data_IF_964816889286
#
_entry.id   IF_964816889286
#
_cell.length_a   1.000
_cell.length_b   1.000
_cell.length_c   1.000
_cell.angle_alpha   90.00
_cell.angle_beta   90.00
_cell.angle_gamma   90.00
#
_symmetry.space_group_name_H-M   'P 1'
#
loop_
_entity.id
_entity.type
_entity.pdbx_description
1 polymer ?
#
# COMPACT_ATOMS: atom_id res chain seq x y z
N UNK A 1 25.14 -24.49 -26.52
CA UNK A 1 26.45 -23.50 -25.90
C UNK A 1 26.19 -21.99 -25.25
N UNK A 2 25.47 -21.72 -24.36
CA UNK A 2 26.40 -20.99 -23.61
C UNK A 2 25.29 -20.15 -22.46
N UNK A 3 25.81 -20.74 -21.05
CA UNK A 3 25.37 -20.48 -20.13
C UNK A 3 25.82 -19.01 -19.66
N UNK A 4 24.52 -18.37 -19.28
CA UNK A 4 24.40 -16.66 -18.98
C UNK A 4 24.23 -16.68 -17.10
N UNK A 5 25.08 -16.29 -16.43
CA UNK A 5 24.62 -16.69 -15.15
C UNK A 5 23.60 -15.46 -14.84
N UNK A 6 22.24 -15.82 -14.19
CA UNK A 6 21.23 -14.90 -13.24
C UNK A 6 22.05 -14.89 -12.03
N UNK A 7 22.92 -13.78 -12.13
CA UNK A 7 23.16 -12.97 -10.92
C UNK A 7 21.86 -12.10 -10.36
N UNK A 8 21.06 -13.14 -9.48
CA UNK A 8 20.23 -12.32 -8.64
C UNK A 8 21.03 -12.27 -7.01
N UNK A 9 21.68 -11.23 -6.99
CA UNK A 9 22.38 -11.47 -5.78
C UNK A 9 21.63 -10.35 -4.75
N UNK A 10 21.29 -10.92 -3.10
CA UNK A 10 20.63 -10.48 -2.62
C UNK A 10 21.15 -9.51 -1.66
N UNK A 11 21.18 -8.06 -2.37
CA UNK A 11 22.11 -7.00 -1.97
C UNK A 11 20.99 -6.56 -0.98
N UNK A 12 19.91 -6.59 -0.50
CA UNK A 12 19.07 -5.98 0.82
C UNK A 12 19.32 -7.19 1.78
N UNK A 13 19.88 -8.15 2.20
CA UNK A 13 19.33 -8.91 3.50
C UNK A 13 20.52 -8.40 4.76
N UNK A 14 21.21 -7.60 4.75
CA UNK A 14 22.22 -7.52 6.26
C UNK A 14 21.51 -6.14 6.73
N UNK A 15 21.28 -5.62 6.06
CA UNK A 15 20.04 -3.91 6.42
C UNK A 15 19.38 -4.69 7.37
N UNK A 16 17.93 -5.59 6.54
CA UNK A 16 17.22 -5.80 7.40
C UNK A 16 16.92 -6.58 8.52
N UNK A 17 18.55 -7.44 8.71
CA UNK A 17 18.72 -8.14 9.57
C UNK A 17 19.19 -6.92 11.09
N UNK A 18 19.93 -6.29 10.85
CA UNK A 18 20.29 -5.69 11.28
C UNK A 18 18.88 -4.64 12.17
N UNK A 19 17.99 -4.11 11.28
CA UNK A 19 16.46 -3.57 11.72
C UNK A 19 15.79 -4.42 12.72
N UNK A 20 15.84 -5.50 12.30
CA UNK A 20 15.28 -6.75 12.91
C UNK A 20 15.95 -7.01 14.60
N UNK A 21 17.07 -6.83 14.57
CA UNK A 21 18.16 -7.01 15.82
C UNK A 21 17.52 -5.48 16.55
N UNK A 22 18.02 -4.78 15.51
CA UNK A 22 17.71 -3.49 16.83
C UNK A 22 15.78 -3.37 17.22
N UNK A 23 15.02 -3.89 16.39
CA UNK A 23 13.83 -3.98 17.02
C UNK A 23 13.63 -4.58 18.80
N UNK A 24 14.24 -5.79 18.59
CA UNK A 24 14.63 -6.80 19.73
C UNK A 24 15.09 -6.06 21.18
N UNK A 25 16.10 -4.53 20.56
CA UNK A 25 16.22 -3.78 21.69
C UNK A 25 15.27 -2.43 22.17
N UNK A 26 14.46 -2.51 21.16
CA UNK A 26 13.55 -1.25 21.70
C UNK A 26 12.51 -1.82 22.89
N UNK A 27 12.52 -0.85 23.80
CA UNK A 27 12.05 -1.00 25.34
C UNK A 27 9.86 -1.00 24.95
N UNK A 28 9.53 -2.03 25.07
CA UNK A 28 8.01 -1.61 25.60
C UNK A 28 7.28 -1.22 25.09
N UNK A 29 7.10 0.56 25.49
CA UNK A 29 6.27 1.64 24.98
C UNK A 29 6.69 2.08 23.95
N UNK A 30 8.53 2.16 23.42
CA UNK A 30 8.73 2.81 21.89
C UNK A 30 8.59 1.77 21.15
N UNK A 31 8.61 0.61 21.35
CA UNK A 31 8.02 -0.22 20.39
C UNK A 31 6.18 -0.16 19.94
N UNK A 32 5.63 -0.09 20.39
CA UNK A 32 4.00 0.00 20.29
C UNK A 32 3.92 1.37 19.94
N UNK A 33 4.57 2.43 20.25
CA UNK A 33 4.45 3.64 20.05
C UNK A 33 4.99 4.02 18.26
N UNK A 34 5.89 3.09 18.07
CA UNK A 34 6.72 3.38 16.29
C UNK A 34 5.43 2.45 16.00
N UNK A 35 4.83 1.26 16.21
CA UNK A 35 4.33 0.35 15.76
C UNK A 35 2.77 1.04 15.11
N UNK A 36 2.56 1.58 16.08
CA UNK A 36 1.18 3.12 15.89
C UNK A 36 1.55 3.58 14.71
N UNK A 37 2.20 4.48 14.81
CA UNK A 37 2.92 5.55 13.70
C UNK A 37 3.28 4.70 12.07
N UNK A 38 3.59 3.40 12.27
CA UNK A 38 3.32 2.38 11.15
C UNK A 38 2.24 2.05 10.47
N UNK A 39 1.39 1.64 11.20
CA UNK A 39 0.42 1.29 11.12
C UNK A 39 -0.71 2.87 10.87
N UNK A 40 -0.80 4.14 10.77
CA UNK A 40 -1.34 5.33 10.66
C UNK A 40 -0.10 5.21 9.35
N UNK A 41 0.35 5.13 8.73
CA UNK A 41 1.39 5.10 7.15
C UNK A 41 0.65 3.87 6.47
N UNK A 42 0.57 2.97 6.82
CA UNK A 42 0.20 2.00 5.97
C UNK A 42 -1.67 2.26 5.75
N UNK A 43 -2.36 2.36 6.55
CA UNK A 43 -3.80 2.92 6.82
C UNK A 43 -3.87 4.06 5.87
N UNK A 44 -2.63 5.42 5.67
CA UNK A 44 -2.69 6.40 4.86
C UNK A 44 -2.44 6.23 3.69
N UNK A 45 -1.26 5.06 3.52
CA UNK A 45 -0.93 4.39 1.84
C UNK A 45 -2.29 3.30 1.38
N UNK A 46 -3.35 2.61 2.25
CA UNK A 46 -3.93 1.86 1.53
C UNK A 46 -5.20 2.71 1.47
N UNK A 47 -5.24 3.96 2.05
CA UNK A 47 -6.54 4.99 1.20
C UNK A 47 -6.54 5.45 -0.14
N UNK A 48 -4.88 6.31 0.35
CA UNK A 48 -4.14 6.35 -1.20
C UNK A 48 -4.52 5.74 -2.23
N UNK A 49 -3.79 4.42 -2.20
CA UNK A 49 -4.09 3.39 -3.25
C UNK A 49 -5.48 2.99 -3.19
N UNK A 50 -6.77 3.23 -2.42
CA UNK A 50 -7.85 2.62 -2.98
C UNK A 50 -8.42 3.64 -3.50
N UNK A 51 -7.94 5.16 -3.46
CA UNK A 51 -8.58 6.50 -4.22
C UNK A 51 -8.08 6.24 -5.88
N UNK A 52 -6.52 5.57 -5.98
CA UNK A 52 -6.14 5.60 -7.62
C UNK A 52 -7.09 4.14 -7.77
N UNK A 53 -7.49 3.24 -7.34
CA UNK A 53 -7.74 2.49 -7.80
C UNK A 53 -9.20 2.79 -8.05
N UNK A 54 -10.15 3.35 -7.39
CA UNK A 54 -11.45 3.95 -7.96
C UNK A 54 -10.86 4.83 -9.07
N UNK A 55 -10.15 5.71 -9.01
CA UNK A 55 -9.74 6.51 -10.28
C UNK A 55 -9.87 5.87 -12.12
N UNK A 56 -8.62 4.77 -11.46
CA UNK A 56 -8.47 4.06 -12.73
C UNK A 56 -9.57 3.33 -13.04
N UNK A 57 -10.27 3.09 -12.60
CA UNK A 57 -11.17 2.16 -12.59
C UNK A 57 -12.81 3.29 -13.56
N UNK A 58 -12.80 4.05 -12.67
CA UNK A 58 -13.61 5.21 -13.29
C UNK A 58 -13.46 5.79 -14.75
N UNK A 59 -11.89 5.90 -15.05
CA UNK A 59 -11.33 6.52 -16.28
C UNK A 59 -11.67 5.33 -17.23
N UNK A 60 -11.47 3.76 -16.10
CA UNK A 60 -10.95 2.54 -17.54
C UNK A 60 -9.78 2.46 -18.04
N UNK A 61 -8.66 3.02 -17.18
CA UNK A 61 -7.38 2.71 -17.82
C UNK A 61 -6.76 1.60 -18.18
N UNK A 62 -7.08 0.48 -17.18
CA UNK A 62 -6.86 -0.92 -17.39
C UNK A 62 -6.75 -1.25 -18.92
N UNK A 63 -7.94 -0.20 -19.39
CA UNK A 63 -8.12 -0.69 -20.83
C UNK A 63 -6.82 -0.48 -22.01
N UNK A 64 -6.00 0.74 -21.80
CA UNK A 64 -4.89 1.20 -22.51
C UNK A 64 -4.13 0.00 -21.89
N UNK A 65 -4.00 -0.62 -20.48
CA UNK A 65 -2.89 -1.57 -20.18
C UNK A 65 -3.15 -3.10 -20.97
N UNK A 66 -3.82 -3.41 -21.88
CA UNK A 66 -4.47 -3.99 -22.39
C UNK A 66 -4.88 -5.23 -21.79
N UNK A 67 -5.89 -4.92 -20.41
CA UNK A 67 -6.52 -6.08 -19.05
C UNK A 67 -7.69 -5.48 -19.62
N UNK A 68 -9.00 -6.77 -19.80
CA UNK A 68 -10.33 -6.60 -19.79
C UNK A 68 -11.61 -6.11 -18.84
N UNK A 69 -10.51 -6.27 -17.95
CA UNK A 69 -11.36 -5.05 -16.18
C UNK A 69 -10.40 -4.94 -15.44
N UNK A 70 -10.83 -3.80 -14.56
CA UNK A 70 -10.11 -3.75 -13.27
C UNK A 70 -9.65 -5.38 -12.52
N UNK A 71 -10.39 -5.87 -12.53
CA UNK A 71 -10.38 -7.14 -11.81
C UNK A 71 -9.08 -7.73 -12.36
N UNK A 72 -9.31 -8.08 -13.90
CA UNK A 72 -7.64 -8.98 -14.53
C UNK A 72 -6.66 -7.97 -14.37
N UNK A 73 -6.91 -6.62 -13.88
CA UNK A 73 -5.54 -5.84 -14.24
C UNK A 73 -4.96 -5.75 -12.58
N UNK A 74 -5.80 -5.60 -11.50
CA UNK A 74 -5.34 -5.95 -10.02
C UNK A 74 -4.60 -7.50 -9.78
N UNK A 75 -5.37 -8.56 -10.62
CA UNK A 75 -4.49 -9.29 -10.32
C UNK A 75 -3.91 -10.30 -11.16
N UNK A 76 -3.94 -9.69 -12.66
CA UNK A 76 -2.73 -10.37 -13.37
C UNK A 76 -1.38 -9.79 -13.34
N UNK A 77 -1.60 -8.10 -13.31
CA UNK A 77 -0.23 -7.15 -13.22
C UNK A 77 0.08 -7.07 -12.27
N UNK A 78 -0.59 -7.21 -11.03
CA UNK A 78 0.17 -6.49 -9.38
C UNK A 78 -0.05 -7.65 -8.49
N UNK A 79 -0.75 -8.68 -9.32
CA UNK A 79 -0.74 -10.20 -8.28
C UNK A 79 -1.21 -10.37 -7.24
N UNK A 80 -2.63 -9.52 -7.41
CA UNK A 80 -3.15 -9.56 -5.94
C UNK A 80 -4.08 -10.70 -6.31
N UNK A 81 -4.70 -11.19 -4.93
CA UNK A 81 -5.13 -12.13 -4.88
C UNK A 81 -7.01 -12.11 -5.00
N UNK A 82 -7.40 -12.64 -5.99
CA UNK A 82 -8.78 -12.12 -5.70
C UNK A 82 -9.60 -11.75 -4.89
N UNK A 83 -9.63 -11.67 -4.08
CA UNK A 83 -10.66 -11.78 -2.72
C UNK A 83 -9.80 -9.80 -2.25
N UNK A 84 -8.74 -10.05 -2.65
CA UNK A 84 -8.22 -8.49 -2.23
C UNK A 84 -8.47 -7.89 -3.03
N UNK A 85 -8.28 -8.08 -4.50
CA UNK A 85 -8.87 -7.26 -5.78
C UNK A 85 -10.31 -6.64 -5.29
N UNK A 86 -10.80 -7.90 -5.07
CA UNK A 86 -12.82 -7.66 -5.16
C UNK A 86 -12.73 -6.96 -3.97
N UNK A 87 -12.71 -6.59 -3.00
CA UNK A 87 -12.59 -5.72 -1.50
C UNK A 87 -11.82 -4.33 -2.30
N UNK A 88 -10.74 -4.08 -2.40
CA UNK A 88 -10.46 -2.73 -3.01
C UNK A 88 -10.76 -2.27 -4.02
N UNK A 89 -11.40 -2.87 -4.90
CA UNK A 89 -12.21 -2.62 -6.40
C UNK A 89 -13.41 -1.53 -5.82
N UNK A 90 -14.31 -2.32 -5.00
CA UNK A 90 -15.74 -2.36 -4.41
C UNK A 90 -15.18 -0.85 -3.51
N UNK A 91 -14.12 -1.33 -2.27
CA UNK A 91 -13.83 0.32 -1.26
C UNK A 91 -13.21 1.96 -2.49
N UNK A 92 -12.68 0.91 -3.39
CA UNK A 92 -12.23 2.26 -4.41
C UNK A 92 -13.34 2.59 -5.37
N UNK A 93 -14.07 2.38 -5.86
CA UNK A 93 -15.66 2.95 -6.36
C UNK A 93 -16.38 3.68 -5.32
N UNK A 94 -16.51 3.31 -4.20
CA UNK A 94 -17.23 3.88 -2.76
C UNK A 94 -16.43 5.32 -2.73
N UNK A 95 -15.25 4.85 -2.70
CA UNK A 95 -14.26 6.36 -2.12
C UNK A 95 -14.63 7.22 -3.52
N UNK A 96 -14.56 6.55 -4.80
CA UNK A 96 -14.94 7.86 -5.93
C UNK A 96 -16.22 8.53 -5.31
N UNK A 97 -17.51 7.49 -5.62
CA UNK A 97 -18.79 8.22 -4.65
C UNK A 97 -18.82 9.12 -3.55
N UNK A 98 -17.99 8.54 -2.76
CA UNK A 98 -18.26 9.43 -0.95
C UNK A 98 -16.44 9.39 -0.52
N UNK A 99 -15.82 10.57 -1.14
CA UNK A 99 -14.06 10.89 -0.57
C UNK A 99 -14.07 10.85 0.95
N UNK A 100 -15.19 11.49 1.70
CA UNK A 100 -15.13 11.37 3.04
C UNK A 100 -15.08 10.03 3.73
N UNK A 101 -14.85 8.98 2.86
CA UNK A 101 -14.93 7.36 3.80
C UNK A 101 -13.58 7.07 3.95
N UNK A 102 -12.22 7.86 3.00
CA UNK A 102 -11.13 7.14 2.92
C UNK A 102 -10.27 8.49 4.53
N UNK A 103 -11.39 9.35 4.62
CA UNK A 103 -10.78 10.05 6.03
C UNK A 103 -10.41 9.12 7.26
N UNK A 104 -9.07 8.87 7.26
CA UNK A 104 -8.33 8.27 8.54
C UNK A 104 -8.66 9.09 9.76
N UNK A 105 -9.01 8.70 10.90
CA UNK A 105 -8.97 9.50 12.40
C UNK A 105 -8.17 9.06 13.22
N UNK A 106 -7.14 9.32 13.92
CA UNK A 106 -6.03 8.98 14.45
C UNK A 106 -6.86 8.66 16.13
N UNK A 107 -6.87 7.44 16.24
CA UNK A 107 -7.76 7.03 17.57
C UNK A 107 -6.64 7.03 18.77
N UNK A 108 -5.59 7.69 18.65
CA UNK A 108 -4.52 7.91 19.97
C UNK A 108 -3.94 9.11 19.56
N UNK A 109 -3.99 10.40 20.52
CA UNK A 109 -3.23 11.80 20.69
C UNK A 109 -2.05 11.73 20.03
N UNK A 110 -1.90 11.50 19.05
CA UNK A 110 -0.48 11.80 18.13
C UNK A 110 -0.95 12.61 17.19
N UNK A 111 -0.23 14.32 17.25
CA UNK A 111 -0.85 15.48 15.84
C UNK A 111 -0.41 15.05 14.48
N UNK A 112 -1.66 15.21 14.28
CA UNK A 112 -1.95 15.17 13.12
C UNK A 112 -1.11 15.87 11.82
N UNK A 113 -0.16 14.83 11.69
CA UNK A 113 0.99 15.72 10.49
C UNK A 113 0.15 16.22 8.98
N UNK A 114 -0.25 17.38 8.94
CA UNK A 114 -0.99 18.18 8.47
C UNK A 114 -0.84 17.59 6.84
N UNK A 115 -1.49 17.18 5.89
CA UNK A 115 -1.30 17.21 4.48
C UNK A 115 -0.97 18.46 3.94
N UNK A 116 0.24 18.41 3.29
CA UNK A 116 0.79 19.42 2.04
C UNK A 116 -0.65 18.81 0.78
N UNK A 117 -0.93 19.70 1.03
CA UNK A 117 -2.02 20.12 -0.51
C UNK A 117 -1.14 20.39 -2.05
N UNK A 118 -1.27 19.56 -2.71
CA UNK A 118 -0.59 19.67 -3.77
C UNK A 118 -0.87 21.39 -4.42
N UNK A 119 0.25 21.63 -5.11
CA UNK A 119 0.72 22.79 -6.37
C UNK A 119 1.24 22.03 -7.61
#
# INVERSE_FOLDING_TARGET
MKAGLSKNASSGRPARDAELLALRRLGKRKLVLDFSALVAGDQSNTARMLAYIGEIDRRRLYLEQAYPSMFAFCTKRFRMSEAIAAKRIRAGRTACRFPCILVWRPVHGGAATRFQALS
#
